data_IF_150304226482
#
_entry.id   IF_150304226482
#
_cell.length_a   1.000
_cell.length_b   1.000
_cell.length_c   1.000
_cell.angle_alpha   90.00
_cell.angle_beta   90.00
_cell.angle_gamma   90.00
#
_symmetry.space_group_name_H-M   'P 1'
#
loop_
_entity.id
_entity.type
_entity.pdbx_description
1 polymer ?
#
# COMPACT_ATOMS: atom_id res chain seq x y z
N UNK A 1 34.87 28.89 22.08
CA UNK A 1 33.90 28.71 21.06
C UNK A 1 33.96 26.89 20.52
N UNK A 2 35.34 26.88 20.12
CA UNK A 2 35.35 25.57 19.43
C UNK A 2 34.58 24.29 19.57
N UNK A 3 34.62 23.61 20.99
CA UNK A 3 34.03 22.81 21.40
C UNK A 3 32.42 23.36 21.77
N UNK A 4 31.55 23.90 21.94
CA UNK A 4 30.76 24.16 21.46
C UNK A 4 29.46 24.44 20.09
N UNK A 5 30.81 24.28 19.19
CA UNK A 5 30.62 24.16 17.87
C UNK A 5 30.17 22.33 17.37
N UNK A 6 30.96 21.91 17.74
CA UNK A 6 31.39 20.61 17.97
C UNK A 6 30.06 19.52 19.06
N UNK A 7 29.94 20.24 19.91
CA UNK A 7 28.70 19.78 20.64
C UNK A 7 27.28 19.73 19.51
N UNK A 8 27.11 21.07 19.23
CA UNK A 8 25.71 21.04 17.94
C UNK A 8 25.76 20.38 16.91
N UNK A 9 27.06 20.31 16.86
CA UNK A 9 27.26 19.23 15.25
C UNK A 9 27.35 18.20 15.55
N UNK A 10 27.50 17.43 16.52
CA UNK A 10 27.19 16.08 17.24
C UNK A 10 25.64 15.97 17.73
N UNK A 11 25.31 16.72 18.20
CA UNK A 11 23.71 17.16 18.46
C UNK A 11 22.79 16.70 16.88
N UNK A 12 23.11 17.78 16.08
CA UNK A 12 22.45 17.57 14.69
C UNK A 12 22.65 16.61 13.70
N UNK A 13 24.04 16.20 13.61
CA UNK A 13 24.10 14.45 13.47
C UNK A 13 23.29 13.44 13.97
N UNK A 14 23.02 13.17 15.22
CA UNK A 14 22.05 12.68 15.75
C UNK A 14 20.51 12.41 15.72
N UNK A 15 20.05 13.79 15.41
CA UNK A 15 18.49 13.80 14.55
C UNK A 15 18.71 13.45 13.68
N UNK A 16 19.69 13.64 12.37
CA UNK A 16 19.76 13.31 11.17
C UNK A 16 19.91 11.89 11.24
N UNK A 17 20.18 11.32 12.02
CA UNK A 17 20.34 9.59 11.65
C UNK A 17 19.18 8.87 12.64
N UNK A 18 18.16 9.75 13.38
CA UNK A 18 16.72 9.26 14.12
C UNK A 18 15.63 9.67 12.84
N UNK A 19 15.61 10.89 11.74
CA UNK A 19 15.14 10.81 10.47
C UNK A 19 15.17 10.02 9.88
N UNK A 20 16.20 9.94 9.44
CA UNK A 20 16.82 8.32 8.54
C UNK A 20 16.15 7.18 8.71
N UNK A 21 16.48 6.48 10.09
CA UNK A 21 15.90 4.89 10.69
C UNK A 21 13.96 5.12 10.41
N UNK A 22 13.29 6.28 10.97
CA UNK A 22 12.02 6.64 11.13
C UNK A 22 11.65 6.37 9.84
N UNK A 23 11.98 7.31 8.62
CA UNK A 23 11.54 6.93 7.17
C UNK A 23 11.75 5.12 6.38
N UNK A 24 13.00 4.76 6.72
CA UNK A 24 13.19 3.38 6.79
C UNK A 24 12.17 2.60 6.99
N UNK A 25 12.14 2.65 8.25
CA UNK A 25 10.90 1.86 9.30
C UNK A 25 9.53 2.15 8.51
N UNK A 26 9.24 3.14 7.91
CA UNK A 26 7.64 3.63 7.47
C UNK A 26 7.23 2.92 6.05
N UNK A 27 8.73 3.03 5.54
CA UNK A 27 9.10 2.59 4.01
C UNK A 27 8.70 0.99 4.15
N UNK A 28 9.46 -0.01 4.97
CA UNK A 28 9.74 -0.95 4.93
C UNK A 28 8.22 -1.73 5.32
N UNK A 29 7.49 -1.10 6.60
CA UNK A 29 6.35 -1.35 6.68
C UNK A 29 5.02 -1.29 5.87
N UNK A 30 5.21 -0.22 4.70
CA UNK A 30 4.14 -0.44 3.55
C UNK A 30 4.53 -1.28 2.83
N UNK A 31 5.56 -2.20 2.50
CA UNK A 31 5.72 -3.09 1.34
C UNK A 31 5.30 -4.48 2.62
N UNK A 32 5.62 -4.41 3.79
CA UNK A 32 5.26 -5.91 4.65
C UNK A 32 3.31 -5.60 4.63
N UNK A 33 3.26 -4.63 4.71
CA UNK A 33 1.29 -4.28 4.46
C UNK A 33 0.84 -4.93 3.64
N UNK A 34 1.21 -4.70 1.98
CA UNK A 34 1.00 -5.37 0.90
C UNK A 34 1.03 -6.95 0.97
N UNK A 35 2.44 -7.22 1.27
CA UNK A 35 2.55 -8.58 1.10
C UNK A 35 1.72 -9.37 2.29
N UNK A 36 1.55 -8.83 3.02
CA UNK A 36 0.37 -9.33 4.58
C UNK A 36 -0.85 -9.41 3.89
N UNK A 37 -1.72 -8.15 3.21
CA UNK A 37 -2.68 -8.15 2.31
C UNK A 37 -2.77 -9.15 1.18
N UNK A 38 -1.67 -9.51 0.53
CA UNK A 38 -1.73 -10.73 -0.47
C UNK A 38 -1.98 -11.60 -0.12
N UNK A 39 -0.92 -12.57 1.18
CA UNK A 39 -1.66 -13.34 1.90
C UNK A 39 -2.63 -13.81 2.27
N UNK A 40 -3.41 -12.41 3.06
CA UNK A 40 -4.81 -12.65 3.41
C UNK A 40 -6.03 -12.86 2.08
N UNK A 41 -5.56 -11.96 1.29
CA UNK A 41 -6.56 -12.47 -0.33
C UNK A 41 -6.12 -13.67 -0.58
N UNK A 42 -4.91 -14.25 -0.30
CA UNK A 42 -4.77 -15.53 -1.45
C UNK A 42 -5.01 -16.75 -0.65
N UNK A 43 -5.31 -16.80 0.93
CA UNK A 43 -5.63 -17.68 2.49
C UNK A 43 -7.07 -17.42 2.33
N UNK A 44 -8.13 -16.20 1.72
CA UNK A 44 -9.05 -16.21 2.50
C UNK A 44 -9.93 -15.65 1.84
N UNK A 45 -9.62 -14.87 0.37
CA UNK A 45 -10.63 -14.36 -0.45
C UNK A 45 -12.06 -15.03 -0.98
N UNK A 46 -11.73 -16.43 -1.20
CA UNK A 46 -12.84 -17.47 -1.23
C UNK A 46 -13.77 -17.10 -1.05
N UNK A 47 -13.69 -16.69 0.23
CA UNK A 47 -14.86 -16.86 1.13
C UNK A 47 -14.86 -15.58 1.83
N UNK A 48 -14.70 -14.63 1.48
CA UNK A 48 -15.43 -13.03 1.07
C UNK A 48 -16.87 -13.08 0.53
N UNK A 49 -17.41 -12.38 1.86
CA UNK A 49 -18.70 -11.68 1.80
C UNK A 49 -18.44 -10.24 0.62
N UNK A 50 -19.20 -9.47 0.48
CA UNK A 50 -19.41 -8.20 -0.30
C UNK A 50 -18.96 -7.02 0.92
N UNK A 51 -19.41 -7.77 1.86
CA UNK A 51 -19.12 -6.56 2.85
C UNK A 51 -16.94 -6.85 2.89
N UNK A 52 -16.64 -7.86 3.02
CA UNK A 52 -15.37 -8.34 3.30
C UNK A 52 -14.45 -7.71 1.95
N UNK A 53 -15.32 -8.07 0.86
CA UNK A 53 -14.37 -7.33 -0.04
C UNK A 53 -14.46 -6.10 -0.15
N UNK A 54 -15.63 -5.06 -0.25
CA UNK A 54 -15.53 -3.18 0.57
C UNK A 54 -14.41 -3.20 1.42
N UNK A 55 -14.24 -4.07 2.26
CA UNK A 55 -12.87 -3.62 3.39
C UNK A 55 -11.32 -3.93 2.82
N UNK A 56 -11.18 -5.08 1.64
CA UNK A 56 -10.24 -5.44 1.31
C UNK A 56 -9.61 -4.59 0.10
N UNK A 57 -10.94 -3.84 -0.34
CA UNK A 57 -10.55 -2.66 -0.91
C UNK A 57 -10.06 -1.33 -1.07
N UNK A 58 -10.39 -1.18 0.69
CA UNK A 58 -10.45 0.28 1.26
C UNK A 58 -9.25 -0.04 1.69
N UNK A 59 -8.80 -1.61 2.29
CA UNK A 59 -7.45 -1.48 2.56
C UNK A 59 -6.10 -1.50 1.36
N UNK A 60 -6.49 -1.88 0.62
CA UNK A 60 -5.76 -1.82 -0.50
C UNK A 60 -5.50 -0.61 -0.90
N UNK A 61 -6.53 0.37 -0.89
CA UNK A 61 -6.20 1.77 -1.33
C UNK A 61 -5.27 2.53 -0.38
N UNK A 62 -6.13 2.25 0.69
CA UNK A 62 -4.73 2.61 2.06
C UNK A 62 -3.08 2.45 1.85
N UNK A 63 -2.85 0.87 1.54
CA UNK A 63 -2.00 0.52 1.32
C UNK A 63 -1.35 1.19 0.24
N UNK A 64 -1.61 1.68 -0.87
CA UNK A 64 -1.13 2.65 -2.02
C UNK A 64 -0.97 3.36 -1.84
N UNK A 65 -1.55 4.20 -1.31
CA UNK A 65 -1.22 5.65 -0.71
C UNK A 65 -0.01 5.88 0.46
N UNK A 66 -0.22 4.78 0.84
CA UNK A 66 1.49 4.57 1.71
C UNK A 66 2.26 4.61 1.44
N UNK A 67 2.34 3.65 -0.20
CA UNK A 67 3.88 3.45 -0.84
C UNK A 67 3.56 4.38 -1.86
N UNK A 68 3.00 5.27 -2.15
CA UNK A 68 2.64 6.67 -3.02
C UNK A 68 3.66 7.30 -2.52
N UNK A 69 3.89 7.68 -1.17
CA UNK A 69 4.56 8.40 -0.12
C UNK A 69 6.18 8.47 0.12
N UNK A 70 6.54 6.86 -0.41
CA UNK A 70 8.15 6.86 -0.32
C UNK A 70 8.63 6.49 -1.47
N UNK A 71 10.00 6.89 -1.94
CA UNK A 71 10.74 6.66 -3.01
C UNK A 71 11.65 5.10 -3.00
N UNK A 72 10.74 4.18 -3.70
CA UNK A 72 11.70 2.81 -3.82
C UNK A 72 12.78 3.01 -4.42
N UNK A 73 13.58 1.79 -4.54
CA UNK A 73 14.26 1.48 -4.80
C UNK A 73 13.71 0.58 -6.77
N UNK A 74 14.71 0.23 -7.89
CA UNK A 74 13.93 -0.42 -8.19
C UNK A 74 13.73 -2.10 -8.57
N UNK A 75 14.32 -2.16 -7.10
CA UNK A 75 14.35 -4.10 -7.30
C UNK A 75 13.09 -3.65 -5.92
N UNK A 76 12.61 -3.02 -4.86
CA UNK A 76 11.46 -2.60 -4.09
C UNK A 76 10.48 -2.63 -4.88
N UNK A 77 10.45 -1.38 -6.38
CA UNK A 77 9.36 -1.08 -7.20
C UNK A 77 8.90 -2.49 -7.75
N UNK A 78 9.81 -3.62 -8.01
CA UNK A 78 9.90 -4.81 -8.64
C UNK A 78 8.99 -5.77 -7.65
N UNK A 79 9.05 -5.66 -6.42
CA UNK A 79 8.79 -6.35 -5.60
C UNK A 79 7.43 -6.35 -5.49
N UNK A 80 7.01 -4.87 -5.25
CA UNK A 80 6.03 -4.04 -4.98
C UNK A 80 4.65 -4.31 -6.15
N UNK A 81 5.47 -3.89 -7.04
CA UNK A 81 4.58 -4.44 -8.48
C UNK A 81 4.33 -6.44 -9.03
N UNK A 82 5.23 -6.95 -8.29
CA UNK A 82 4.36 -8.68 -7.84
C UNK A 82 3.41 -8.70 -7.03
N UNK A 83 3.46 -8.36 -5.72
CA UNK A 83 2.34 -7.88 -4.67
C UNK A 83 1.10 -7.81 -5.03
N UNK A 84 1.17 -6.42 -5.63
CA UNK A 84 0.19 -5.85 -6.35
C UNK A 84 -0.49 -6.93 -7.46
N UNK A 85 0.04 -7.34 -8.61
CA UNK A 85 -0.15 -8.69 -9.37
C UNK A 85 -0.77 -9.28 -8.98
N UNK A 86 -0.50 -9.84 -7.34
CA UNK A 86 -0.70 -10.96 -6.45
C UNK A 86 -2.11 -10.85 -6.14
N UNK A 87 -2.45 -9.47 -5.29
CA UNK A 87 -3.46 -8.81 -5.12
C UNK A 87 -4.59 -8.48 -6.51
N UNK A 88 -4.50 -8.25 -7.16
CA UNK A 88 -4.89 -7.94 -8.32
C UNK A 88 -6.11 -9.08 -9.33
N UNK A 89 -4.82 -10.38 -8.89
CA UNK A 89 -5.30 -11.62 -9.75
C UNK A 89 -6.33 -12.53 -8.25
N UNK A 90 -6.24 -11.97 -7.60
CA UNK A 90 -7.26 -12.37 -5.97
C UNK A 90 -8.45 -11.57 -6.55
N UNK A 91 -8.77 -10.18 -6.37
CA UNK A 91 -9.68 -9.25 -6.88
C UNK A 91 -10.64 -9.74 -8.09
N UNK A 92 -9.86 -9.76 -8.96
CA UNK A 92 -10.24 -10.43 -10.57
C UNK A 92 -11.14 -11.48 -9.89
N UNK A 93 -10.64 -12.55 -9.28
CA UNK A 93 -11.15 -13.94 -9.19
C UNK A 93 -12.78 -13.48 -8.31
N UNK A 94 -12.53 -12.87 -7.24
CA UNK A 94 -13.56 -11.83 -6.57
C UNK A 94 -14.80 -11.06 -7.24
N UNK A 95 -14.18 -11.23 -8.27
CA UNK A 95 -15.30 -10.03 -9.39
C UNK A 95 -15.67 -10.88 -10.44
N UNK A 96 -15.26 -12.28 -10.59
CA UNK A 96 -15.61 -13.26 -11.64
C UNK A 96 -16.67 -13.81 -10.53
N UNK A 97 -16.74 -13.82 -9.39
CA UNK A 97 -17.38 -14.77 -8.38
C UNK A 97 -19.02 -14.00 -8.38
N UNK A 98 -18.87 -13.04 -8.84
CA UNK A 98 -20.34 -11.86 -8.71
C UNK A 98 -20.00 -11.10 -7.26
N UNK A 99 -19.48 -11.41 -6.38
CA UNK A 99 -19.45 -10.74 -5.30
C UNK A 99 -18.92 -9.58 -5.15
N UNK A 100 -17.91 -9.28 -5.62
CA UNK A 100 -17.57 -7.88 -5.74
C UNK A 100 -18.53 -7.07 -7.01
N UNK A 101 -18.97 -7.04 -8.21
CA UNK A 101 -19.91 -6.76 -8.64
C UNK A 101 -21.29 -5.52 -7.67
N UNK A 102 -21.69 -6.54 -6.81
CA UNK A 102 -22.15 -5.70 -5.91
C UNK A 102 -20.90 -5.00 -4.52
N UNK A 103 -19.94 -5.06 -4.74
CA UNK A 103 -19.40 -3.97 -4.41
C UNK A 103 -19.23 -2.46 -5.34
N UNK A 104 -19.07 -2.71 -6.87
CA UNK A 104 -18.89 -1.79 -7.59
C UNK A 104 -19.60 -1.09 -7.85
N UNK A 105 -21.15 -2.17 -7.74
CA UNK A 105 -22.27 -1.60 -8.04
C UNK A 105 -23.30 -0.71 -7.02
N UNK A 106 -22.43 -0.75 -5.78
CA UNK A 106 -23.12 0.45 -4.87
C UNK A 106 -22.18 1.35 -5.08
N UNK A 107 -23.24 2.44 -5.73
CA UNK A 107 -22.50 4.32 -6.85
C UNK A 107 -21.85 4.82 -5.58
N UNK A 108 -20.98 5.90 -6.69
CA UNK A 108 -20.32 6.92 -6.27
C UNK A 108 -19.12 7.41 -5.36
N UNK A 109 -19.24 6.21 -4.37
CA UNK A 109 -18.15 5.84 -3.34
C UNK A 109 -16.80 5.61 -4.11
N UNK A 110 -16.94 4.33 -5.39
CA UNK A 110 -15.96 3.33 -5.55
C UNK A 110 -15.31 4.18 -6.73
N UNK A 111 -15.92 5.30 -7.52
CA UNK A 111 -14.67 5.87 -8.42
C UNK A 111 -13.97 6.14 -7.55
N UNK A 112 -13.49 7.14 -6.46
CA UNK A 112 -12.73 7.76 -6.05
C UNK A 112 -11.47 6.22 -5.61
N UNK A 113 -11.88 4.89 -5.76
CA UNK A 113 -11.57 3.26 -5.91
C UNK A 113 -10.96 3.11 -6.98
N UNK A 114 -11.43 3.48 -7.76
CA UNK A 114 -10.71 2.94 -9.07
C UNK A 114 -10.01 3.97 -9.95
N UNK A 115 -9.80 5.49 -9.51
CA UNK A 115 -9.21 6.22 -9.30
C UNK A 115 -7.61 6.02 -8.53
N UNK A 116 -7.73 5.14 -7.63
CA UNK A 116 -6.92 4.62 -6.86
C UNK A 116 -5.85 3.58 -7.53
N UNK A 117 -6.61 2.63 -7.88
CA UNK A 117 -6.16 1.87 -8.85
C UNK A 117 -5.92 1.75 -10.19
N UNK A 118 -6.08 3.11 -10.41
CA UNK A 118 -5.30 3.25 -11.56
C UNK A 118 -5.89 2.53 -12.95
N UNK A 119 -7.06 2.37 -12.64
CA UNK A 119 -7.75 2.17 -13.96
C UNK A 119 -8.37 3.37 -14.52
N UNK A 120 -7.63 4.21 -15.63
CA UNK A 120 -7.79 5.28 -16.72
C UNK A 120 -8.48 4.38 -17.28
N UNK A 121 -9.50 4.64 -17.44
CA UNK A 121 -10.15 4.67 -19.10
C UNK A 121 -9.51 5.31 -20.04
N UNK A 122 -8.86 4.48 -20.95
CA UNK A 122 -8.33 5.47 -22.40
C UNK A 122 -9.73 6.00 -22.88
N UNK A 123 -9.42 7.32 -23.01
CA UNK A 123 -9.82 7.73 -23.96
C UNK A 123 -8.89 8.16 -25.22
#
# INVERSE_FOLDING_TARGET
>A
MRNKVKKTLMGLALIVAMLLVSSCATRESAINDLENFSYELRDNSQYYTAKKWRKAVDKFGRIRRELSRHDYTVAERQRIGRLEGDCARYMVRGAKDGVMNSVFGLGSEIQGILDAIGIKGKE
#
